data_IF_803911444701
#
_entry.id   IF_803911444701
#
_cell.length_a   1.000
_cell.length_b   1.000
_cell.length_c   1.000
_cell.angle_alpha   90.00
_cell.angle_beta   90.00
_cell.angle_gamma   90.00
#
_symmetry.space_group_name_H-M   'P 1'
#
loop_
_entity.id
_entity.type
_entity.pdbx_description
1 polymer ?
#
# COMPACT_ATOMS: atom_id res chain seq x y z
N UNK A 1 -19.97 -21.46 -12.01
CA UNK A 1 -19.76 -22.12 -11.94
C UNK A 1 -18.84 -21.47 -10.81
N UNK A 2 -18.69 -20.57 -9.73
CA UNK A 2 -18.41 -20.48 -8.93
C UNK A 2 -16.90 -19.27 -9.26
N UNK A 3 -17.06 -18.86 -10.27
CA UNK A 3 -16.18 -18.49 -11.45
C UNK A 3 -15.97 -17.07 -10.25
N UNK A 4 -16.97 -16.36 -10.29
CA UNK A 4 -17.15 -15.00 -10.14
C UNK A 4 -16.34 -14.84 -8.54
N UNK A 5 -15.84 -15.96 -8.10
CA UNK A 5 -15.48 -15.75 -6.46
C UNK A 5 -13.91 -15.53 -7.34
N UNK A 6 -13.74 -16.32 -8.27
CA UNK A 6 -12.19 -16.65 -8.85
C UNK A 6 -11.26 -14.83 -8.93
N UNK A 7 -12.25 -14.18 -8.90
CA UNK A 7 -11.83 -12.25 -9.13
C UNK A 7 -11.15 -11.98 -7.59
N UNK A 8 -10.23 -11.91 -7.33
CA UNK A 8 -9.69 -11.09 -6.67
C UNK A 8 -9.30 -9.93 -6.47
N UNK A 9 -9.07 -9.02 -5.56
CA UNK A 9 -9.15 -8.24 -5.35
C UNK A 9 -6.85 -8.30 -5.41
N UNK A 10 -6.55 -7.31 -5.80
CA UNK A 10 -5.29 -7.02 -5.91
C UNK A 10 -4.75 -5.81 -5.25
N UNK A 11 -3.73 -6.54 -4.42
CA UNK A 11 -3.24 -5.75 -3.01
C UNK A 11 -1.44 -5.32 -3.35
N UNK A 12 -1.12 -4.08 -3.50
CA UNK A 12 0.11 -3.94 -3.42
C UNK A 12 0.74 -3.73 -2.32
N UNK A 13 1.59 -4.12 -1.62
CA UNK A 13 2.30 -4.05 -0.61
C UNK A 13 3.57 -2.78 -0.33
N UNK A 14 3.58 -1.66 -0.24
CA UNK A 14 5.26 -0.62 -0.18
C UNK A 14 5.23 -0.57 1.15
N UNK A 15 6.50 -1.67 1.55
CA UNK A 15 7.17 -1.61 2.99
C UNK A 15 8.49 -2.12 2.47
N UNK A 16 9.49 -0.67 3.44
CA UNK A 16 10.79 -1.59 2.67
C UNK A 16 11.33 -2.56 4.26
N UNK A 17 10.89 -2.66 5.45
CA UNK A 17 11.36 -4.01 6.06
C UNK A 17 10.72 -5.10 5.26
N UNK A 18 11.70 -5.75 5.24
CA UNK A 18 11.67 -7.36 3.91
C UNK A 18 10.34 -8.16 5.17
N UNK A 19 11.04 -8.59 6.39
CA UNK A 19 10.33 -9.33 7.34
C UNK A 19 8.97 -8.55 7.39
N UNK A 20 8.36 -7.27 7.80
CA UNK A 20 7.15 -7.31 8.08
C UNK A 20 6.64 -7.23 6.16
N UNK A 21 7.01 -6.79 5.34
CA UNK A 21 6.43 -7.02 4.13
C UNK A 21 6.14 -8.37 3.86
N UNK A 22 7.10 -9.34 4.36
CA UNK A 22 6.68 -11.24 3.97
C UNK A 22 5.22 -11.56 4.75
N UNK A 23 5.64 -10.69 6.33
CA UNK A 23 4.10 -11.20 6.89
C UNK A 23 2.77 -10.92 6.13
N UNK A 24 3.29 -9.54 5.81
CA UNK A 24 1.96 -8.88 5.32
C UNK A 24 1.10 -9.83 3.75
N UNK A 25 2.04 -9.92 2.94
CA UNK A 25 1.97 -10.81 1.53
C UNK A 25 1.56 -12.05 2.41
N UNK A 26 2.07 -12.82 3.25
CA UNK A 26 2.03 -13.99 3.36
C UNK A 26 0.08 -14.63 4.09
N UNK A 27 -0.15 -13.17 4.95
CA UNK A 27 -1.30 -13.07 5.51
C UNK A 27 -2.67 -12.39 4.16
N UNK A 28 -2.03 -11.65 3.87
CA UNK A 28 -3.23 -11.15 2.64
C UNK A 28 -3.21 -12.64 1.48
N UNK A 29 -2.66 -13.42 1.14
CA UNK A 29 -2.43 -14.36 0.74
C UNK A 29 -3.29 -15.34 1.21
N UNK A 30 -3.39 -15.81 2.63
CA UNK A 30 -4.03 -16.92 2.95
C UNK A 30 -5.69 -16.24 3.37
N UNK A 31 -5.77 -14.71 2.58
CA UNK A 31 -7.10 -13.98 2.79
C UNK A 31 -8.10 -14.46 1.73
N UNK A 32 -6.78 -14.39 0.99
CA UNK A 32 -7.78 -14.79 -0.68
C UNK A 32 -7.64 -13.97 -1.46
N UNK A 33 -6.92 -12.89 -1.46
CA UNK A 33 -6.09 -11.36 -2.19
C UNK A 33 -4.64 -11.79 -3.31
N UNK A 34 -4.90 -11.35 -4.10
CA UNK A 34 -3.67 -11.34 -5.18
C UNK A 34 -2.68 -10.46 -4.45
N UNK A 35 -1.79 -10.82 -4.12
CA UNK A 35 -0.83 -9.70 -3.59
C UNK A 35 0.66 -9.20 -4.68
N UNK A 36 1.20 -8.87 -4.26
CA UNK A 36 2.52 -7.98 -4.97
C UNK A 36 3.18 -7.28 -4.33
N UNK A 37 4.07 -7.54 -3.71
CA UNK A 37 5.43 -6.80 -2.89
C UNK A 37 6.47 -5.95 -3.55
N UNK A 38 5.96 -4.95 -3.91
CA UNK A 38 6.90 -3.51 -4.23
C UNK A 38 8.60 -4.10 -3.64
N UNK A 39 9.58 -3.85 -4.57
CA UNK A 39 10.88 -3.81 -4.03
C UNK A 39 11.83 -2.44 -4.87
N UNK A 40 11.33 -1.81 -5.90
CA UNK A 40 11.58 -0.88 -6.20
C UNK A 40 11.01 0.16 -5.91
N UNK A 41 11.42 1.01 -4.42
CA UNK A 41 10.83 2.12 -4.31
C UNK A 41 11.33 3.41 -4.95
N UNK A 42 11.89 3.49 -5.73
CA UNK A 42 12.42 4.64 -6.52
C UNK A 42 11.63 4.95 -7.48
N UNK A 43 11.37 3.86 -7.99
CA UNK A 43 10.28 3.99 -9.25
C UNK A 43 8.98 3.19 -9.05
N UNK A 44 8.62 4.06 -7.69
CA UNK A 44 7.14 3.10 -7.02
C UNK A 44 6.11 3.43 -7.55
N UNK A 45 5.89 4.86 -8.11
CA UNK A 45 4.29 4.71 -8.62
C UNK A 45 4.26 4.25 -9.98
N UNK A 46 5.26 4.17 -10.50
CA UNK A 46 5.01 3.52 -12.42
C UNK A 46 4.55 2.03 -11.91
N UNK A 47 5.67 1.41 -10.98
CA UNK A 47 5.35 0.15 -10.47
C UNK A 47 4.07 -0.23 -10.27
N UNK A 48 3.68 0.73 -9.02
CA UNK A 48 2.47 0.32 -8.17
C UNK A 48 1.21 0.39 -9.70
N UNK A 49 1.20 0.99 -10.93
CA UNK A 49 0.47 1.46 -11.68
C UNK A 49 0.38 0.43 -12.67
N UNK A 50 1.84 -0.12 -12.97
CA UNK A 50 1.48 -1.15 -13.68
C UNK A 50 0.74 -2.47 -13.28
N UNK A 51 0.47 -2.40 -12.21
CA UNK A 51 -0.12 -3.94 -11.58
C UNK A 51 -1.84 -3.39 -11.53
N UNK A 52 -1.47 -2.26 -12.23
CA UNK A 52 -3.29 -1.67 -11.72
C UNK A 52 -4.34 -2.39 -10.53
N UNK A 53 -3.69 -1.71 -9.48
CA UNK A 53 -4.09 -2.41 -8.03
C UNK A 53 -5.34 -1.75 -7.74
N UNK A 54 -6.25 -2.97 -6.93
CA UNK A 54 -7.23 -2.61 -5.82
C UNK A 54 -6.98 -1.70 -4.89
N UNK A 55 -5.92 -2.08 -4.27
CA UNK A 55 -5.40 -1.55 -3.07
C UNK A 55 -3.69 -1.39 -2.69
N UNK A 56 -3.71 -0.55 -2.12
CA UNK A 56 -2.25 -0.10 -1.95
C UNK A 56 -2.09 -0.07 -0.45
N UNK A 57 -1.27 -0.97 -0.07
CA UNK A 57 -0.80 -0.94 1.86
C UNK A 57 0.29 0.21 1.60
N UNK A 58 0.58 1.39 1.99
CA UNK A 58 1.73 2.19 1.84
C UNK A 58 2.55 2.55 2.70
N UNK A 59 3.61 2.03 3.52
CA UNK A 59 4.59 2.58 4.58
C UNK A 59 4.64 3.99 3.95
N UNK A 60 4.90 5.25 5.25
CA UNK A 60 5.09 5.90 5.26
C UNK A 60 6.53 6.00 5.49
N UNK A 61 7.19 5.02 5.92
CA UNK A 61 8.93 5.72 6.31
C UNK A 61 9.48 4.94 5.11
N UNK A 62 10.16 5.02 4.28
CA UNK A 62 10.37 4.33 3.00
C UNK A 62 11.93 4.96 2.39
N UNK A 63 12.69 4.49 2.12
CA UNK A 63 14.66 4.55 2.28
C UNK A 63 14.75 6.01 1.03
N UNK A 64 13.60 6.14 0.23
CA UNK A 64 14.39 6.38 -1.14
C UNK A 64 12.92 7.98 -0.93
N UNK A 65 12.30 7.68 -0.86
CA UNK A 65 11.39 8.63 -0.99
C UNK A 65 10.29 8.63 0.11
N UNK A 66 9.38 9.74 0.56
CA UNK A 66 8.46 10.49 1.75
C UNK A 66 7.49 9.15 1.04
N UNK A 67 6.46 8.35 1.59
CA UNK A 67 5.15 7.53 1.78
C UNK A 67 4.35 8.48 1.53
N UNK A 68 4.57 9.86 1.87
CA UNK A 68 3.91 10.71 1.34
C UNK A 68 3.54 11.40 0.50
N UNK A 69 4.95 11.65 -0.53
CA UNK A 69 5.53 11.78 -1.84
C UNK A 69 4.31 10.62 -2.39
N UNK A 70 4.76 9.42 -2.25
CA UNK A 70 4.19 8.59 -3.40
C UNK A 70 2.40 8.31 -3.08
N UNK A 71 2.02 8.69 -1.88
CA UNK A 71 0.50 8.75 -1.63
C UNK A 71 -0.25 9.82 -2.10
N UNK A 72 0.71 11.26 -2.18
CA UNK A 72 -0.60 12.64 -3.43
C UNK A 72 -0.55 11.54 -4.75
N UNK A 73 1.36 11.62 -5.21
CA UNK A 73 1.09 10.98 -6.45
C UNK A 73 0.07 10.21 -6.70
N UNK A 74 0.19 8.95 -6.34
CA UNK A 74 -0.90 8.14 -6.43
C UNK A 74 -2.31 8.52 -6.40
N UNK A 75 -2.90 9.24 -5.78
CA UNK A 75 -4.29 9.67 -5.27
C UNK A 75 -4.78 10.92 -6.87
N UNK A 76 -3.15 11.88 -6.65
CA UNK A 76 -3.56 12.60 -8.12
C UNK A 76 -3.97 11.82 -9.60
N UNK A 77 -2.86 10.81 -10.09
CA UNK A 77 -3.64 10.10 -10.52
C UNK A 77 -4.75 8.98 -10.89
N UNK A 78 -5.18 8.86 -9.36
CA UNK A 78 -6.33 7.84 -9.34
C UNK A 78 -6.14 6.95 -9.22
N UNK A 79 -5.14 6.24 -8.70
CA UNK A 79 -4.21 4.61 -8.53
C UNK A 79 -4.80 4.09 -7.60
N UNK A 80 -6.05 3.24 -7.49
CA UNK A 80 -6.04 2.37 -6.51
C UNK A 80 -6.29 3.35 -5.52
N UNK A 81 -7.03 2.27 -4.20
CA UNK A 81 -7.39 2.60 -2.71
C UNK A 81 -5.78 2.86 -2.18
N UNK A 82 -5.48 4.14 -1.50
CA UNK A 82 -4.55 3.96 -0.68
C UNK A 82 -4.94 3.85 1.00
N UNK A 83 -4.28 2.60 1.63
CA UNK A 83 -4.08 2.70 3.19
C UNK A 83 -2.95 2.96 3.30
N UNK A 84 -2.37 4.14 4.23
CA UNK A 84 -1.36 4.16 4.87
C UNK A 84 -0.53 3.53 5.87
N UNK A 85 0.54 3.34 6.24
CA UNK A 85 0.73 2.17 7.54
C UNK A 85 2.07 3.05 8.12
N UNK A 86 1.52 3.40 9.36
CA UNK A 86 2.09 4.36 10.45
C UNK A 86 2.51 3.56 11.50
N UNK A 87 3.33 4.43 12.62
CA UNK A 87 4.08 3.68 13.97
C UNK A 87 2.62 4.12 15.19
N UNK A 88 2.73 3.83 15.84
CA UNK A 88 1.92 3.40 16.64
C UNK A 88 1.35 4.84 16.99
N UNK A 89 2.36 6.42 17.35
CA UNK A 89 1.99 7.32 17.74
C UNK A 89 2.39 8.35 17.25
N UNK A 90 2.11 8.16 15.84
CA UNK A 90 2.12 9.22 15.00
C UNK A 90 0.81 9.88 14.39
N UNK A 91 0.72 10.26 14.73
CA UNK A 91 -0.89 10.88 14.70
C UNK A 91 -0.31 11.89 13.66
N UNK A 92 0.44 12.69 13.47
CA UNK A 92 0.59 13.82 13.16
C UNK A 92 0.77 13.36 11.43
N UNK A 93 1.74 11.99 11.31
CA UNK A 93 1.68 11.38 9.83
C UNK A 93 0.10 10.83 9.63
N UNK A 94 -0.50 10.27 10.62
CA UNK A 94 -1.64 9.57 9.88
C UNK A 94 -2.45 11.18 9.30
N UNK A 95 -2.80 12.04 10.29
CA UNK A 95 -3.32 13.42 9.93
C UNK A 95 -2.96 14.08 8.51
N UNK A 96 -2.20 14.03 8.29
CA UNK A 96 -1.13 14.42 7.09
C UNK A 96 -1.60 13.50 6.13
N UNK A 97 -1.28 12.36 5.93
CA UNK A 97 -1.84 11.41 5.18
C UNK A 97 -3.09 11.16 4.48
N UNK A 98 -4.29 11.88 5.47
CA UNK A 98 -5.40 11.39 5.02
C UNK A 98 -5.53 13.63 4.29
N UNK A 99 -4.80 14.57 5.02
CA UNK A 99 -4.76 15.34 3.67
C UNK A 99 -4.32 15.55 2.47
N UNK A 100 -3.33 14.42 2.22
CA UNK A 100 -2.64 14.44 0.93
C UNK A 100 -4.07 13.49 -0.09
N UNK A 101 -4.75 12.94 0.69
CA UNK A 101 -5.71 11.93 0.04
C UNK A 101 -6.00 10.28 0.06
N UNK A 102 -5.10 10.05 0.84
CA UNK A 102 -5.57 8.56 1.59
C UNK A 102 -6.79 8.39 1.86
N UNK A 103 -6.64 7.08 1.64
CA UNK A 103 -8.41 6.81 1.81
C UNK A 103 -8.37 6.69 3.30
N UNK A 104 -7.41 5.86 4.18
CA UNK A 104 -7.90 5.50 5.25
C UNK A 104 -5.65 5.42 6.26
N UNK A 105 -5.92 5.00 6.97
CA UNK A 105 -5.01 4.63 7.90
C UNK A 105 -4.45 3.39 8.85
N UNK A 106 -3.64 3.16 8.75
CA UNK A 106 -3.24 1.68 9.66
C UNK A 106 -2.19 1.78 10.52
N UNK A 107 -1.91 1.29 12.12
CA UNK A 107 -0.83 1.62 12.53
C UNK A 107 -0.47 -0.13 12.82
N UNK A 108 0.89 -0.12 12.49
CA UNK A 108 1.60 -0.81 12.67
C UNK A 108 1.65 -1.35 13.92
N UNK A 109 1.32 -3.18 14.09
CA UNK A 109 1.85 -3.80 15.00
C UNK A 109 2.61 -3.45 16.32
#
# INVERSE_FOLDING_TARGET
MGKEADILAKIVVVEDDVYMREELLNLLEKSGYDTIGLSDFENAVSEIAAYFPDLILLDINLPFRSGFEICKELKAKQIGTVLVLTARDKLQDELHALDLGADDYLTKP
#
